data_IF_957960527860
#
_entry.id   IF_957960527860
#
_cell.length_a   1.000
_cell.length_b   1.000
_cell.length_c   1.000
_cell.angle_alpha   90.00
_cell.angle_beta   90.00
_cell.angle_gamma   90.00
#
_symmetry.space_group_name_H-M   'P 1'
#
loop_
_entity.id
_entity.type
_entity.pdbx_description
1 polymer ?
#
# COMPACT_ATOMS: atom_id res chain seq x y z
N UNK A 1 -21.87 36.62 5.74
CA UNK A 1 -21.28 36.43 7.36
C UNK A 1 -22.15 36.18 8.11
N UNK A 2 -22.59 34.81 8.09
CA UNK A 2 -23.00 34.40 9.77
C UNK A 2 -21.87 33.22 10.19
N UNK A 3 -21.66 33.71 11.41
CA UNK A 3 -20.59 33.04 12.26
C UNK A 3 -21.02 31.37 13.08
N UNK A 4 -20.64 29.93 12.74
CA UNK A 4 -20.66 29.13 14.05
C UNK A 4 -19.92 28.82 14.24
N UNK A 5 -19.06 28.71 15.05
CA UNK A 5 -18.45 27.56 15.82
C UNK A 5 -19.17 26.48 16.81
N UNK A 6 -18.03 25.59 17.03
CA UNK A 6 -17.46 25.40 18.11
C UNK A 6 -17.37 23.69 18.41
N UNK A 7 -16.31 23.20 18.33
CA UNK A 7 -16.19 21.91 19.40
C UNK A 7 -16.73 20.77 19.02
N UNK A 8 -15.19 19.61 19.21
CA UNK A 8 -15.68 18.09 19.02
C UNK A 8 -13.87 17.64 19.07
N UNK A 9 -13.30 17.64 19.88
CA UNK A 9 -12.20 16.78 19.95
C UNK A 9 -11.76 15.79 20.83
N UNK A 10 -12.24 14.55 20.99
CA UNK A 10 -11.66 13.46 22.13
C UNK A 10 -10.21 12.34 21.02
N UNK A 11 -9.40 12.33 21.46
CA UNK A 11 -8.76 11.83 21.93
C UNK A 11 -8.43 10.53 22.18
N UNK A 12 -6.61 10.45 21.55
CA UNK A 12 -5.99 9.33 21.50
C UNK A 12 -6.42 8.11 22.83
N UNK A 13 -6.84 6.52 22.77
CA UNK A 13 -6.65 5.66 24.01
C UNK A 13 -5.49 4.74 23.56
N UNK A 14 -3.88 4.73 24.14
CA UNK A 14 -3.22 4.17 24.30
C UNK A 14 -3.63 3.36 25.31
N UNK A 15 -3.52 1.76 25.42
CA UNK A 15 -3.67 0.96 26.42
C UNK A 15 -2.64 -0.02 26.34
N UNK A 16 -1.19 0.14 27.18
CA UNK A 16 -0.53 -0.79 28.16
C UNK A 16 -1.23 -1.38 29.06
N UNK A 17 -0.93 -2.74 29.02
CA UNK A 17 -0.83 -3.46 30.52
C UNK A 17 0.41 -4.05 30.60
N UNK A 18 1.02 -3.86 31.36
CA UNK A 18 2.12 -4.56 31.99
C UNK A 18 1.50 -4.96 33.15
N UNK A 19 2.17 -6.06 33.37
CA UNK A 19 1.92 -7.01 34.66
C UNK A 19 3.37 -7.47 35.40
N UNK A 20 3.86 -6.69 36.07
CA UNK A 20 5.17 -6.96 37.05
C UNK A 20 4.56 -7.99 38.01
N UNK A 21 5.32 -9.21 38.13
CA UNK A 21 5.30 -10.08 39.24
C UNK A 21 6.75 -10.31 39.74
N UNK A 22 7.19 -9.55 40.76
CA UNK A 22 8.80 -9.91 41.27
C UNK A 22 8.58 -10.91 42.39
N UNK A 23 9.74 -11.00 43.11
CA UNK A 23 10.15 -12.03 44.32
C UNK A 23 9.82 -13.25 43.95
N UNK A 24 10.74 -14.14 44.78
CA UNK A 24 11.83 -13.96 45.65
C UNK A 24 13.14 -14.72 45.07
N UNK A 25 14.21 -14.38 45.88
CA UNK A 25 15.59 -15.05 46.30
C UNK A 25 15.47 -15.01 47.64
N UNK A 26 15.90 -15.77 48.11
CA UNK A 26 17.61 -16.07 49.29
C UNK A 26 18.13 -17.19 49.29
N UNK A 27 19.04 -17.18 49.59
CA UNK A 27 19.95 -17.97 50.39
C UNK A 27 20.49 -19.48 50.85
N UNK A 28 20.94 -20.83 50.80
CA UNK A 28 22.15 -20.78 50.47
C UNK A 28 22.82 -21.73 51.85
N UNK A 29 24.10 -22.42 51.65
CA UNK A 29 24.48 -23.81 52.06
C UNK A 29 23.55 -24.83 53.00
N UNK A 30 24.06 -26.50 52.89
CA UNK A 30 25.99 -26.26 53.15
C UNK A 30 25.85 -27.85 52.87
N UNK A 31 27.28 -28.84 52.97
CA UNK A 31 27.68 -29.49 53.62
C UNK A 31 27.21 -30.91 52.30
N UNK A 32 28.57 -31.47 51.56
CA UNK A 32 29.04 -32.67 51.89
C UNK A 32 28.61 -34.52 52.32
N UNK A 33 28.98 -35.41 51.50
CA UNK A 33 29.47 -36.37 52.08
C UNK A 33 29.68 -37.77 50.83
N UNK A 34 30.91 -37.73 50.95
CA UNK A 34 30.96 -39.23 49.57
C UNK A 34 30.59 -40.69 49.91
N UNK A 35 30.37 -41.50 49.08
CA UNK A 35 31.31 -42.64 48.39
C UNK A 35 30.37 -43.39 47.51
N UNK A 36 31.20 -43.56 46.12
CA UNK A 36 31.28 -45.36 45.35
C UNK A 36 29.95 -46.01 44.77
N UNK A 37 31.13 -46.32 43.90
CA UNK A 37 30.54 -47.29 42.61
C UNK A 37 29.21 -47.04 41.94
N UNK A 38 29.39 -47.71 40.51
CA UNK A 38 29.65 -48.67 39.97
C UNK A 38 29.11 -48.32 38.17
N UNK A 39 29.85 -48.57 37.16
CA UNK A 39 29.53 -48.61 35.81
C UNK A 39 28.30 -48.55 34.94
N UNK A 40 27.94 -48.01 34.58
CA UNK A 40 27.02 -48.42 32.77
C UNK A 40 27.15 -46.46 31.74
N UNK A 41 27.23 -47.25 30.49
CA UNK A 41 27.61 -45.80 29.64
C UNK A 41 26.66 -45.20 29.47
N UNK A 42 26.14 -44.43 30.01
CA UNK A 42 24.92 -43.91 29.52
C UNK A 42 25.37 -42.39 28.57
N UNK A 43 24.93 -42.25 27.22
CA UNK A 43 24.57 -41.43 26.28
C UNK A 43 24.92 -39.63 26.51
N UNK A 44 25.81 -39.18 26.30
CA UNK A 44 25.93 -38.04 26.47
C UNK A 44 25.56 -37.10 24.96
N UNK A 45 24.23 -37.07 25.01
CA UNK A 45 24.00 -35.86 24.05
C UNK A 45 24.37 -34.88 24.23
N UNK A 46 25.10 -34.15 22.90
CA UNK A 46 25.87 -33.35 22.96
C UNK A 46 24.62 -32.29 22.54
N UNK A 47 24.27 -31.34 23.54
CA UNK A 47 22.90 -30.57 23.94
C UNK A 47 24.08 -29.23 23.89
N UNK A 48 23.88 -29.14 22.20
CA UNK A 48 24.85 -27.98 21.38
C UNK A 48 23.58 -27.26 22.12
N UNK A 49 23.41 -25.84 23.22
CA UNK A 49 22.75 -24.90 22.90
C UNK A 49 22.98 -24.26 21.62
N UNK A 50 22.01 -24.22 21.08
CA UNK A 50 21.48 -23.96 19.46
C UNK A 50 20.95 -22.41 20.33
N UNK A 51 21.71 -21.10 20.71
CA UNK A 51 21.48 -19.79 20.70
C UNK A 51 20.86 -20.01 18.90
N UNK A 52 19.43 -19.89 18.85
CA UNK A 52 18.93 -19.29 17.72
C UNK A 52 19.13 -18.05 17.19
N UNK A 53 20.17 -17.74 16.52
CA UNK A 53 20.49 -16.40 16.58
C UNK A 53 18.91 -16.35 15.50
N UNK A 54 18.48 -14.69 15.47
CA UNK A 54 17.38 -15.59 14.21
C UNK A 54 17.35 -15.68 12.91
N UNK A 55 17.35 -16.61 12.25
CA UNK A 55 17.63 -16.71 10.70
C UNK A 55 17.89 -15.65 9.55
N UNK A 56 19.16 -15.06 9.48
CA UNK A 56 19.40 -13.82 9.29
C UNK A 56 17.74 -14.33 7.54
N UNK A 57 17.27 -12.72 7.79
CA UNK A 57 16.68 -12.42 6.82
C UNK A 57 16.61 -13.04 4.93
N UNK A 58 15.84 -13.62 4.35
CA UNK A 58 15.98 -14.13 3.38
C UNK A 58 16.51 -13.45 2.68
N UNK A 59 17.18 -13.05 1.50
CA UNK A 59 17.40 -12.51 0.59
C UNK A 59 16.40 -12.31 -0.82
N UNK A 60 16.04 -11.87 -1.63
CA UNK A 60 15.13 -12.54 -2.86
C UNK A 60 15.04 -11.26 -3.78
N UNK A 61 14.96 -11.53 -4.97
CA UNK A 61 14.50 -10.72 -6.37
C UNK A 61 13.20 -10.77 -6.75
N UNK A 62 13.30 -10.60 -7.98
CA UNK A 62 12.23 -10.97 -9.49
C UNK A 62 12.72 -11.98 -9.84
N UNK A 63 11.66 -13.19 -10.34
CA UNK A 63 11.31 -14.53 -10.02
C UNK A 63 11.36 -15.27 -8.56
N UNK A 64 11.62 -14.80 -8.03
CA UNK A 64 11.87 -15.54 -6.67
C UNK A 64 10.56 -16.28 -6.02
N UNK A 65 10.08 -17.48 -5.67
CA UNK A 65 9.21 -17.91 -4.97
C UNK A 65 8.98 -17.70 -3.76
N UNK A 66 8.50 -17.31 -3.13
CA UNK A 66 8.03 -16.65 -1.66
C UNK A 66 6.90 -17.55 -1.34
N UNK A 67 6.66 -17.88 -0.03
CA UNK A 67 5.53 -18.48 0.34
C UNK A 67 5.27 -17.66 1.52
N UNK A 68 3.97 -17.15 1.42
CA UNK A 68 3.53 -16.23 2.45
C UNK A 68 2.56 -16.98 3.73
N UNK A 69 2.20 -18.42 3.34
CA UNK A 69 1.96 -19.16 4.80
C UNK A 69 0.73 -19.55 4.14
N UNK A 70 -0.12 -18.51 3.23
CA UNK A 70 -1.35 -18.93 3.09
C UNK A 70 -1.06 -18.96 1.40
N UNK A 71 -0.90 -18.70 0.50
CA UNK A 71 0.01 -18.85 -0.95
C UNK A 71 1.18 -18.69 -1.23
N UNK A 72 1.55 -19.45 -2.24
CA UNK A 72 2.93 -19.33 -2.81
C UNK A 72 2.86 -17.64 -4.41
N UNK A 73 3.35 -17.32 -3.76
CA UNK A 73 3.66 -15.84 -4.96
C UNK A 73 4.95 -16.49 -5.50
N UNK A 74 5.04 -15.76 -6.98
CA UNK A 74 6.33 -15.61 -7.39
C UNK A 74 6.59 -13.75 -7.60
N UNK A 75 7.76 -12.92 -7.27
CA UNK A 75 7.66 -11.95 -6.96
C UNK A 75 8.40 -11.21 -8.74
N UNK A 76 7.61 -9.87 -9.14
CA UNK A 76 7.83 -9.37 -10.00
C UNK A 76 9.14 -8.14 -9.80
N UNK A 77 9.23 -7.39 -10.81
CA UNK A 77 9.88 -6.34 -10.87
C UNK A 77 9.46 -5.52 -9.52
N UNK A 78 10.21 -4.27 -8.99
CA UNK A 78 10.15 -3.41 -8.22
C UNK A 78 9.58 -1.94 -8.91
N UNK A 79 8.90 -1.44 -9.08
CA UNK A 79 8.55 -0.31 -9.34
C UNK A 79 8.67 1.16 -8.25
N UNK A 80 8.39 2.38 -8.58
CA UNK A 80 8.53 3.44 -8.14
C UNK A 80 7.28 4.58 -8.15
N UNK A 81 6.18 4.43 -7.56
CA UNK A 81 4.81 5.20 -7.76
C UNK A 81 4.98 6.27 -7.13
N UNK A 82 3.98 7.71 -7.77
CA UNK A 82 3.53 8.70 -6.75
C UNK A 82 2.31 8.07 -5.59
N UNK A 83 1.64 7.70 -6.96
CA UNK A 83 0.43 6.55 -6.24
C UNK A 83 0.29 5.25 -6.27
N UNK A 84 -0.41 4.63 -5.55
CA UNK A 84 -0.81 3.07 -5.52
C UNK A 84 -2.77 3.09 -5.55
N UNK A 85 -3.01 2.34 -6.35
CA UNK A 85 -4.69 2.71 -6.07
C UNK A 85 -5.37 1.45 -5.92
N UNK A 86 -5.88 0.98 -4.30
CA UNK A 86 -5.94 -0.63 -3.30
C UNK A 86 -7.38 -0.67 -4.09
N UNK A 87 -7.94 -1.76 -4.23
CA UNK A 87 -9.41 -2.05 -4.73
C UNK A 87 -9.83 -2.76 -3.02
N UNK A 88 -10.62 -1.73 -2.90
CA UNK A 88 -11.90 -1.95 -1.10
C UNK A 88 -13.26 -1.71 -1.64
N UNK A 89 -13.33 -3.07 -2.17
CA UNK A 89 -15.39 -2.96 -2.46
C UNK A 89 -15.71 -2.07 -1.41
N UNK A 90 -17.50 -1.39 -1.69
CA UNK A 90 -17.12 -0.78 -3.18
C UNK A 90 -16.65 0.04 -3.49
N UNK A 91 -15.34 0.36 -3.16
CA UNK A 91 -14.77 1.65 -3.55
C UNK A 91 -13.43 1.17 -3.88
N UNK A 92 -12.64 2.59 -4.67
CA UNK A 92 -11.18 2.52 -5.04
C UNK A 92 -10.99 4.01 -4.25
N UNK A 93 -9.44 3.40 -3.33
CA UNK A 93 -8.84 4.51 -2.72
C UNK A 93 -7.81 4.60 -3.39
N UNK A 94 -7.27 5.59 -3.70
CA UNK A 94 -5.97 5.92 -4.36
C UNK A 94 -5.17 6.48 -2.49
N UNK A 95 -3.85 6.12 -2.86
CA UNK A 95 -2.95 6.31 -1.83
C UNK A 95 -1.59 6.93 -1.98
N UNK A 96 -1.10 8.20 -1.60
CA UNK A 96 -0.08 8.55 -1.90
C UNK A 96 0.29 9.62 -0.90
N UNK A 97 2.02 10.04 -0.53
CA UNK A 97 2.00 10.71 0.03
C UNK A 97 3.27 12.07 -0.17
N UNK A 98 3.33 13.27 0.12
CA UNK A 98 4.05 14.11 -0.32
C UNK A 98 5.64 14.09 -0.43
N UNK A 99 6.07 13.22 0.81
CA UNK A 99 7.20 13.10 1.62
C UNK A 99 7.80 11.49 1.32
N UNK A 100 7.04 10.47 0.65
CA UNK A 100 6.80 9.30 0.43
C UNK A 100 6.70 8.95 -1.08
N UNK A 101 7.58 8.03 -1.63
CA UNK A 101 6.65 7.04 -2.83
C UNK A 101 6.38 5.50 -2.48
N UNK A 102 5.62 5.16 -3.34
CA UNK A 102 5.12 3.55 -3.30
C UNK A 102 5.80 3.16 -4.03
N UNK A 103 6.69 2.08 -3.14
CA UNK A 103 7.22 1.47 -4.10
C UNK A 103 6.11 0.01 -4.26
N UNK A 104 5.90 -0.19 -5.39
CA UNK A 104 4.89 -1.52 -5.87
C UNK A 104 5.95 -2.75 -6.00
N UNK A 105 5.60 -3.50 -5.71
CA UNK A 105 6.07 -4.99 -6.00
C UNK A 105 5.03 -5.86 -7.00
N UNK A 106 5.51 -5.93 -8.17
CA UNK A 106 4.54 -7.10 -8.59
C UNK A 106 4.87 -8.47 -8.39
N UNK A 107 3.63 -9.24 -8.25
CA UNK A 107 3.26 -10.44 -7.29
C UNK A 107 2.28 -11.50 -8.70
N UNK A 108 2.69 -12.45 -8.59
CA UNK A 108 1.76 -13.65 -9.57
C UNK A 108 1.37 -14.82 -8.35
N UNK A 109 0.58 -15.20 -8.04
CA UNK A 109 0.01 -15.94 -7.34
C UNK A 109 0.23 -17.46 -8.22
N UNK A 110 0.92 -18.84 -7.17
CA UNK A 110 1.52 -19.63 -8.07
C UNK A 110 0.02 -20.87 -7.82
N UNK A 111 -0.09 -20.55 -6.05
CA UNK A 111 -1.01 -21.39 -5.43
C UNK A 111 -1.94 -20.95 -4.73
N UNK A 112 -2.78 -20.68 -5.11
CA UNK A 112 -4.11 -20.51 -4.05
C UNK A 112 -5.78 -20.99 -4.20
N UNK A 113 -5.96 -21.37 -2.90
CA UNK A 113 -7.87 -21.21 -3.22
C UNK A 113 -8.38 -20.00 -2.92
N UNK A 114 -9.17 -19.63 -3.60
CA UNK A 114 -9.29 -18.40 -3.75
C UNK A 114 -10.13 -17.40 -2.33
N UNK A 115 -10.37 -18.37 -1.48
CA UNK A 115 -10.71 -17.86 -0.11
C UNK A 115 -9.65 -17.09 0.88
N UNK A 116 -8.14 -17.91 0.32
CA UNK A 116 -7.11 -17.44 1.29
C UNK A 116 -6.05 -16.32 0.35
N UNK A 117 -6.74 -16.36 -1.01
CA UNK A 117 -5.55 -14.78 -2.27
C UNK A 117 -6.40 -13.23 -0.98
N UNK A 118 -7.77 -13.61 -0.48
CA UNK A 118 -8.65 -12.14 0.06
C UNK A 118 -8.13 -12.41 1.25
N UNK A 119 -7.63 -12.89 2.18
CA UNK A 119 -6.66 -12.52 3.50
C UNK A 119 -5.79 -11.54 2.71
N UNK A 120 -4.77 -11.65 2.27
CA UNK A 120 -4.11 -10.86 1.44
C UNK A 120 -3.96 -9.58 1.25
N UNK A 121 -5.10 -9.17 0.88
CA UNK A 121 -5.50 -8.04 0.62
C UNK A 121 -6.21 -7.01 1.60
N UNK A 122 -6.69 -7.77 2.77
CA UNK A 122 -6.58 -6.84 4.32
C UNK A 122 -5.60 -6.73 4.91
N UNK A 123 -4.71 -7.27 5.33
CA UNK A 123 -3.68 -7.27 5.84
C UNK A 123 -2.19 -7.84 4.45
N UNK A 124 -1.96 -6.75 3.93
CA UNK A 124 -1.01 -7.06 3.01
C UNK A 124 0.44 -7.30 3.63
N UNK A 125 1.02 -8.70 3.20
CA UNK A 125 2.78 -8.98 4.43
C UNK A 125 3.61 -8.30 3.84
N UNK A 126 3.50 -7.16 3.65
CA UNK A 126 4.61 -6.49 3.19
C UNK A 126 4.59 -4.95 3.90
N UNK A 127 5.86 -4.50 4.56
CA UNK A 127 6.37 -3.23 4.92
C UNK A 127 7.53 -2.83 4.29
N UNK A 128 8.29 -1.57 4.84
CA UNK A 128 9.45 -1.04 3.68
C UNK A 128 10.19 -1.16 5.25
N UNK A 129 11.57 -1.59 4.94
CA UNK A 129 12.59 -1.10 6.27
C UNK A 129 13.93 -0.21 5.15
N UNK A 130 14.12 0.87 5.57
CA UNK A 130 14.87 2.20 5.28
C UNK A 130 16.26 2.44 6.33
N UNK A 131 17.49 2.35 5.85
CA UNK A 131 18.79 2.72 6.60
C UNK A 131 18.48 1.60 8.07
N UNK A 132 18.04 0.19 8.18
CA UNK A 132 17.62 -0.59 9.06
C UNK A 132 16.53 -0.28 9.88
N UNK A 133 16.07 0.21 9.45
CA UNK A 133 14.86 0.95 10.07
C UNK A 133 13.72 0.82 9.84
N UNK A 134 12.35 -0.10 10.39
CA UNK A 134 11.42 -0.68 9.95
C UNK A 134 10.32 1.11 10.08
N UNK A 135 9.60 1.71 8.42
CA UNK A 135 9.49 2.77 8.27
C UNK A 135 8.05 2.48 8.10
N UNK A 136 6.88 1.53 7.79
CA UNK A 136 5.50 1.60 7.67
C UNK A 136 5.24 0.42 8.51
N UNK A 137 3.86 1.06 9.16
CA UNK A 137 2.94 0.21 9.87
C UNK A 137 2.09 -0.75 8.76
N UNK A 138 2.00 -0.89 7.65
CA UNK A 138 1.66 -1.40 6.73
C UNK A 138 1.70 -1.39 5.33
N UNK A 139 1.28 -2.19 4.57
CA UNK A 139 0.95 -1.98 3.01
C UNK A 139 -0.17 -2.15 2.27
N UNK A 140 -0.11 -1.77 0.95
CA UNK A 140 -1.30 -2.27 0.08
C UNK A 140 -1.54 -2.82 -0.66
N UNK A 141 -2.66 -3.45 -0.93
CA UNK A 141 -2.60 -4.52 -1.96
C UNK A 141 -3.72 -4.30 -3.50
N UNK A 142 -3.26 -4.85 -4.26
CA UNK A 142 -4.16 -4.04 -5.55
C UNK A 142 -4.51 -5.49 -6.14
N UNK A 143 -5.89 -5.81 -6.40
CA UNK A 143 -6.41 -7.37 -7.00
C UNK A 143 -6.91 -7.66 -8.35
N UNK A 144 -6.61 -8.23 -9.05
CA UNK A 144 -7.06 -8.33 -10.09
C UNK A 144 -7.62 -9.97 -10.04
N UNK A 145 -8.89 -10.53 -10.62
CA UNK A 145 -9.93 -11.49 -10.61
C UNK A 145 -9.34 -12.23 -9.06
N UNK A 146 -9.73 -11.65 -8.10
CA UNK A 146 -9.62 -12.00 -6.83
C UNK A 146 -8.41 -12.44 -6.28
N UNK A 147 -7.33 -12.46 -6.72
CA UNK A 147 -6.01 -12.67 -6.47
C UNK A 147 -4.83 -11.00 -6.40
N UNK A 148 -4.22 -10.97 -5.86
CA UNK A 148 -3.06 -9.99 -5.93
C UNK A 148 -2.45 -9.75 -6.48
N UNK A 149 -2.03 -8.90 -7.48
CA UNK A 149 -1.20 -8.91 -8.50
C UNK A 149 -0.12 -7.87 -8.00
N UNK A 150 -0.70 -6.68 -7.39
CA UNK A 150 0.62 -5.60 -6.56
C UNK A 150 0.45 -6.36 -5.46
N UNK A 151 1.60 -6.06 -4.42
CA UNK A 151 1.48 -5.02 -3.29
C UNK A 151 2.38 -3.71 -2.84
N UNK A 152 1.83 -3.01 -2.43
CA UNK A 152 2.72 -1.52 -2.12
C UNK A 152 2.70 -1.14 -0.93
N UNK A 153 3.96 -0.12 -0.50
CA UNK A 153 4.52 0.26 0.56
C UNK A 153 4.97 1.36 0.27
N UNK A 154 4.39 2.45 1.20
CA UNK A 154 5.14 3.96 1.01
C UNK A 154 6.86 3.73 2.04
N UNK A 155 7.58 4.62 1.22
CA UNK A 155 8.90 4.84 1.28
C UNK A 155 9.46 6.09 1.20
N UNK A 156 9.84 6.55 2.64
CA UNK A 156 10.17 8.12 2.86
C UNK A 156 10.91 8.25 1.58
N UNK A 157 10.87 9.70 0.94
CA UNK A 157 11.95 10.41 0.10
C UNK A 157 13.15 10.77 0.90
N UNK A 158 14.10 11.17 0.06
CA UNK A 158 15.91 11.26 0.95
C UNK A 158 16.65 10.61 0.21
N UNK A 159 18.01 10.75 1.34
CA UNK A 159 19.40 10.25 1.38
C UNK A 159 19.36 9.15 2.43
N UNK A 160 19.10 7.76 1.41
CA UNK A 160 19.08 6.63 2.17
C UNK A 160 20.34 5.70 1.65
N UNK A 161 20.79 5.31 2.21
CA UNK A 161 21.99 4.13 2.42
C UNK A 161 21.21 2.64 1.80
N UNK A 162 21.05 2.24 2.54
CA UNK A 162 19.51 1.11 1.87
C UNK A 162 18.49 1.09 2.02
N UNK A 163 17.19 0.92 1.34
CA UNK A 163 16.18 0.47 1.58
C UNK A 163 15.79 -0.89 0.88
N UNK A 164 14.82 -1.60 1.76
CA UNK A 164 14.10 -2.89 0.75
C UNK A 164 12.70 -3.34 1.29
N UNK A 165 12.05 -3.34 0.12
CA UNK A 165 10.61 -4.19 0.61
C UNK A 165 10.73 -5.35 1.66
N UNK A 166 10.43 -5.77 2.66
CA UNK A 166 10.20 -7.05 3.65
C UNK A 166 8.95 -7.74 3.68
N UNK A 167 8.78 -8.47 3.38
CA UNK A 167 7.64 -9.65 3.62
C UNK A 167 7.58 -10.37 4.65
N UNK A 168 6.62 -10.67 5.32
CA UNK A 168 5.97 -11.84 6.07
C UNK A 168 6.26 -13.19 5.35
N UNK A 169 6.83 -13.89 6.11
CA UNK A 169 6.64 -15.31 5.07
C UNK A 169 6.38 -16.28 6.30
N UNK A 170 6.02 -17.35 5.70
CA UNK A 170 5.82 -19.25 6.33
C UNK A 170 7.14 -18.81 7.58
N UNK A 171 8.00 -18.96 6.92
CA UNK A 171 9.42 -18.90 7.45
C UNK A 171 10.57 -18.03 8.05
N UNK A 172 9.53 -17.01 8.47
CA UNK A 172 10.50 -15.78 8.82
C UNK A 172 9.97 -14.47 7.82
N UNK A 173 11.06 -14.16 7.58
CA UNK A 173 10.98 -12.42 6.63
C UNK A 173 11.72 -12.77 5.23
N UNK A 174 11.48 -12.30 4.31
CA UNK A 174 12.37 -12.19 3.18
C UNK A 174 12.50 -10.45 2.89
N UNK A 175 13.49 -10.15 2.16
CA UNK A 175 13.86 -8.54 2.03
C UNK A 175 14.18 -8.81 0.36
N UNK A 176 13.44 -7.85 -0.09
CA UNK A 176 13.57 -7.23 -1.45
C UNK A 176 14.36 -6.17 -1.75
N UNK A 177 15.87 -6.09 -1.46
CA UNK A 177 16.52 -5.03 -1.73
C UNK A 177 16.30 -3.73 -2.98
N UNK A 178 16.24 -2.40 -2.63
CA UNK A 178 16.22 -1.21 -3.69
C UNK A 178 17.10 -1.23 -4.34
N UNK A 179 17.05 -1.37 -5.41
CA UNK A 179 18.77 -1.13 -6.32
C UNK A 179 19.20 0.58 -6.32
N UNK A 180 20.11 0.65 -6.23
CA UNK A 180 21.11 2.16 -6.78
C UNK A 180 19.93 3.28 -7.58
N UNK A 181 19.16 2.37 -8.68
CA UNK A 181 18.13 3.14 -9.82
C UNK A 181 16.98 3.56 -9.18
N UNK A 182 16.31 2.93 -7.76
CA UNK A 182 15.50 2.90 -7.16
C UNK A 182 15.94 4.03 -5.55
N UNK A 183 17.12 3.71 -4.91
CA UNK A 183 17.57 4.60 -4.13
C UNK A 183 18.22 5.92 -4.60
N UNK A 184 18.16 6.21 -5.71
CA UNK A 184 18.38 7.36 -6.78
C UNK A 184 17.02 8.22 -6.97
N UNK A 185 16.01 7.50 -7.30
CA UNK A 185 14.91 8.13 -7.59
C UNK A 185 14.29 8.66 -6.04
N UNK A 186 14.27 8.22 -4.85
CA UNK A 186 14.19 8.52 -3.62
C UNK A 186 15.17 10.29 -3.00
N UNK A 187 16.01 9.92 -3.66
CA UNK A 187 16.86 11.06 -3.59
C UNK A 187 16.56 12.14 -4.11
N UNK A 188 16.11 12.02 -5.36
CA UNK A 188 15.86 13.35 -6.36
C UNK A 188 13.98 13.11 -6.88
N UNK A 189 13.16 12.83 -5.93
CA UNK A 189 12.29 12.12 -6.26
C UNK A 189 11.10 12.97 -7.50
N UNK A 190 10.06 12.62 -7.30
CA UNK A 190 9.48 13.71 -8.43
C UNK A 190 8.60 14.21 -7.84
N UNK A 191 8.11 15.48 -8.22
CA UNK A 191 6.91 16.54 -7.46
C UNK A 191 5.87 16.91 -8.04
N UNK A 192 4.97 16.10 -8.18
CA UNK A 192 3.94 16.41 -8.58
C UNK A 192 2.70 17.42 -8.53
N UNK A 193 2.46 18.45 -9.21
CA UNK A 193 1.63 19.28 -9.55
C UNK A 193 0.40 18.84 -9.78
N UNK A 194 -0.88 18.62 -9.17
CA UNK A 194 -2.04 18.17 -9.93
C UNK A 194 -3.32 19.03 -10.05
N UNK A 195 -3.42 19.18 -11.13
CA UNK A 195 -4.77 20.48 -11.08
C UNK A 195 -5.80 19.41 -11.98
N UNK A 196 -6.95 19.54 -11.34
CA UNK A 196 -8.08 18.81 -12.14
C UNK A 196 -9.36 19.83 -13.02
N UNK A 197 -9.86 19.25 -13.70
CA UNK A 197 -10.18 19.34 -14.93
C UNK A 197 -11.38 18.91 -14.80
N UNK A 198 -13.01 18.98 -14.12
CA UNK A 198 -14.23 18.72 -13.79
C UNK A 198 -15.12 19.56 -14.09
N UNK A 199 -15.70 19.52 -15.35
CA UNK A 199 -17.31 20.12 -15.73
C UNK A 199 -18.01 20.22 -14.82
N UNK A 200 -18.92 21.94 -14.74
CA UNK A 200 -20.03 21.90 -14.02
C UNK A 200 -21.48 21.15 -14.44
N UNK A 201 -21.68 21.55 -15.37
CA UNK A 201 -22.11 21.04 -16.47
C UNK A 201 -22.19 20.19 -18.04
N UNK A 202 -22.67 18.99 -17.98
CA UNK A 202 -22.62 18.32 -19.56
C UNK A 202 -23.75 18.17 -19.67
N UNK A 203 -24.14 18.60 -21.20
CA UNK A 203 -25.23 18.75 -21.90
C UNK A 203 -24.94 17.62 -23.26
N UNK A 204 -25.57 16.55 -23.37
CA UNK A 204 -25.48 15.92 -24.99
C UNK A 204 -24.75 15.17 -24.97
N UNK A 205 -23.67 14.37 -24.19
CA UNK A 205 -22.23 13.47 -24.47
C UNK A 205 -22.06 13.17 -23.43
N UNK A 206 -20.73 12.14 -23.66
CA UNK A 206 -20.13 11.69 -22.48
C UNK A 206 -19.74 12.34 -21.57
N UNK A 207 -19.59 11.60 -20.20
CA UNK A 207 -18.89 12.75 -18.97
C UNK A 207 -17.40 13.07 -19.27
N UNK A 208 -16.76 14.08 -19.52
CA UNK A 208 -15.64 13.85 -19.57
C UNK A 208 -14.83 14.97 -18.64
N UNK A 209 -13.52 14.36 -18.35
CA UNK A 209 -12.88 14.93 -17.24
C UNK A 209 -11.43 14.84 -17.26
N UNK A 210 -10.49 15.05 -16.70
CA UNK A 210 -8.86 15.12 -16.88
C UNK A 210 -8.29 15.69 -15.53
N UNK A 211 -7.00 15.13 -15.35
CA UNK A 211 -6.19 15.56 -14.23
C UNK A 211 -4.76 16.08 -14.99
N UNK A 212 -4.81 17.21 -15.24
CA UNK A 212 -3.22 17.79 -15.47
C UNK A 212 -2.14 17.93 -14.68
N UNK A 213 -0.98 16.80 -15.06
CA UNK A 213 -0.24 16.48 -14.08
C UNK A 213 0.93 17.10 -14.36
N UNK A 214 1.92 18.23 -13.67
CA UNK A 214 3.28 18.60 -13.92
C UNK A 214 4.19 18.03 -12.96
N UNK A 215 5.06 17.41 -13.59
CA UNK A 215 5.97 16.87 -12.45
C UNK A 215 7.53 17.94 -12.17
N UNK A 216 7.77 18.96 -11.53
CA UNK A 216 8.27 19.34 -11.34
C UNK A 216 9.98 19.24 -10.16
N UNK A 217 9.97 17.66 -10.27
CA UNK A 217 10.51 17.16 -9.19
C UNK A 217 11.90 16.60 -10.51
N UNK A 218 12.73 15.71 -9.71
CA UNK A 218 14.06 15.06 -10.51
C UNK A 218 14.19 13.86 -11.42
N UNK A 219 13.49 13.58 -10.77
CA UNK A 219 12.98 11.57 -11.31
C UNK A 219 11.50 11.75 -11.89
N UNK A 220 11.15 10.92 -13.19
CA UNK A 220 10.05 10.32 -13.74
C UNK A 220 8.75 9.76 -12.23
N UNK A 221 7.78 10.22 -12.62
CA UNK A 221 6.63 9.92 -11.39
C UNK A 221 5.52 8.82 -12.36
N UNK A 222 5.15 7.84 -11.77
CA UNK A 222 3.92 7.02 -12.41
C UNK A 222 2.44 7.74 -11.22
N UNK A 223 1.93 7.89 -11.68
CA UNK A 223 0.82 8.44 -10.84
C UNK A 223 -0.33 7.97 -11.47
N UNK A 224 -0.84 7.38 -10.41
CA UNK A 224 -2.27 6.84 -10.35
C UNK A 224 -3.66 7.15 -9.79
N UNK A 225 -4.42 7.57 -10.58
CA UNK A 225 -5.62 8.08 -10.01
C UNK A 225 -6.92 7.26 -9.91
N UNK A 226 -7.90 7.50 -9.55
CA UNK A 226 -8.85 6.56 -9.74
C UNK A 226 -10.33 7.55 -9.61
N UNK A 227 -11.32 7.23 -10.49
CA UNK A 227 -12.66 8.23 -10.14
C UNK A 227 -13.76 6.97 -9.76
N UNK A 228 -14.67 8.27 -8.69
CA UNK A 228 -15.95 7.49 -8.49
C UNK A 228 -17.01 8.38 -8.58
N UNK A 229 -18.19 7.35 -8.36
CA UNK A 229 -19.35 8.47 -8.44
C UNK A 229 -21.12 7.83 -8.10
N UNK A 230 -22.20 8.37 -7.73
CA UNK A 230 -23.19 7.89 -7.23
C UNK A 230 -24.33 7.22 -8.21
N UNK A 231 -23.69 7.10 -9.10
CA UNK A 231 -24.65 5.96 -10.40
C UNK A 231 -23.87 4.66 -10.49
N UNK A 232 -24.96 3.48 -10.40
CA UNK A 232 -24.90 2.84 -10.24
C UNK A 232 -24.12 2.39 -10.44
N UNK A 233 -24.48 1.48 -12.28
CA UNK A 233 -23.47 0.62 -13.17
C UNK A 233 -22.27 0.84 -13.48
N UNK A 234 -21.31 1.59 -13.38
CA UNK A 234 -19.87 1.84 -13.87
C UNK A 234 -19.42 2.54 -12.50
N UNK A 235 -19.11 2.42 -11.36
CA UNK A 235 -19.16 3.05 -10.52
C UNK A 235 -17.65 3.59 -9.93
N UNK A 236 -16.95 3.17 -11.05
CA UNK A 236 -15.07 3.47 -10.79
C UNK A 236 -14.37 3.14 -12.45
N UNK A 237 -13.51 4.33 -12.44
CA UNK A 237 -12.47 4.26 -13.47
C UNK A 237 -11.14 4.44 -12.60
N UNK A 238 -9.92 3.34 -13.29
CA UNK A 238 -8.23 3.52 -12.85
C UNK A 238 -7.60 3.74 -13.82
N UNK A 239 -6.99 5.42 -13.87
CA UNK A 239 -5.73 5.35 -14.66
C UNK A 239 -4.46 5.62 -14.31
N UNK A 240 -3.36 5.41 -14.71
CA UNK A 240 -2.48 6.04 -14.34
C UNK A 240 -1.31 6.31 -15.70
N UNK A 241 -0.84 7.09 -15.90
CA UNK A 241 0.55 7.51 -16.48
C UNK A 241 1.92 8.00 -15.76
N UNK A 242 3.23 8.05 -16.89
CA UNK A 242 4.31 8.36 -16.34
C UNK A 242 4.63 9.76 -16.89
N UNK A 243 4.82 10.65 -15.61
CA UNK A 243 5.35 11.56 -16.05
C UNK A 243 6.67 12.10 -15.85
N UNK A 244 7.47 12.53 -17.08
CA UNK A 244 8.97 12.42 -17.01
C UNK A 244 8.98 14.28 -16.45
N UNK A 245 10.49 14.38 -15.77
CA UNK A 245 11.23 15.16 -15.27
C UNK A 245 10.53 16.82 -16.19
N UNK A 246 10.11 17.95 -15.53
CA UNK A 246 10.01 18.87 -16.30
C UNK A 246 8.54 19.00 -17.12
N UNK A 247 7.88 17.81 -17.20
CA UNK A 247 6.72 17.41 -18.65
C UNK A 247 5.27 17.91 -17.97
N UNK A 248 4.25 18.38 -18.67
CA UNK A 248 3.11 18.37 -18.08
C UNK A 248 2.68 17.14 -18.86
N UNK A 249 1.80 16.16 -18.41
CA UNK A 249 0.68 15.28 -18.76
C UNK A 249 -0.48 15.40 -18.38
N UNK A 250 -1.82 14.65 -19.04
CA UNK A 250 -3.08 14.89 -19.17
C UNK A 250 -3.25 13.76 -19.25
N UNK A 251 -3.95 13.02 -17.96
CA UNK A 251 -4.92 11.86 -17.46
C UNK A 251 -6.20 11.94 -17.51
N UNK A 252 -6.82 11.53 -18.82
CA UNK A 252 -8.28 11.44 -19.39
C UNK A 252 -9.27 10.63 -18.52
N UNK A 253 -10.50 10.65 -18.34
CA UNK A 253 -11.46 10.09 -17.55
C UNK A 253 -12.34 10.33 -18.26
N UNK A 254 -13.34 9.00 -19.18
CA UNK A 254 -14.33 8.81 -19.50
C UNK A 254 -15.74 8.15 -18.88
N UNK A 255 -16.08 8.25 -17.82
CA UNK A 255 -17.09 7.60 -17.53
C UNK A 255 -18.46 7.58 -18.39
N UNK A 256 -19.06 6.20 -18.36
CA UNK A 256 -20.40 6.17 -18.77
C UNK A 256 -21.01 7.16 -17.59
N UNK A 257 -21.64 8.38 -18.10
CA UNK A 257 -23.14 9.00 -17.46
C UNK A 257 -24.29 8.67 -18.57
N UNK A 258 -25.08 8.22 -18.32
CA UNK A 258 -26.67 8.37 -19.17
C UNK A 258 -26.82 10.07 -19.50
N UNK A 259 -26.79 10.00 -20.81
CA UNK A 259 -27.09 11.42 -21.03
C UNK A 259 -28.74 11.36 -21.79
N UNK A 260 -29.30 10.04 -21.62
CA UNK A 260 -30.76 9.57 -22.24
C UNK A 260 -31.86 9.58 -20.93
N UNK A 261 -32.26 10.30 -21.04
CA UNK A 261 -33.51 10.94 -19.98
C UNK A 261 -33.82 12.05 -19.42
N UNK A 262 -34.22 11.91 -18.13
CA UNK A 262 -34.62 13.43 -17.24
C UNK A 262 -32.52 13.72 -16.92
N UNK A 263 -32.80 15.14 -16.68
CA UNK A 263 -31.75 15.87 -16.42
C UNK A 263 -31.53 15.25 -14.84
N UNK A 264 -30.57 15.13 -14.01
CA UNK A 264 -30.08 14.74 -12.34
C UNK A 264 -28.73 15.10 -12.51
N UNK A 265 -27.95 14.85 -11.13
CA UNK A 265 -27.01 15.62 -10.53
C UNK A 265 -25.81 14.05 -10.10
N UNK A 266 -24.69 14.06 -10.48
CA UNK A 266 -24.01 13.02 -10.54
C UNK A 266 -22.89 13.65 -9.33
N UNK A 267 -22.60 13.22 -8.20
CA UNK A 267 -21.76 13.58 -7.04
C UNK A 267 -20.47 12.64 -7.84
N UNK A 268 -19.01 12.90 -8.28
CA UNK A 268 -18.05 12.13 -8.77
C UNK A 268 -16.93 13.06 -7.87
N UNK A 269 -15.86 11.90 -7.28
CA UNK A 269 -14.89 11.69 -6.86
C UNK A 269 -13.28 11.56 -7.52
N UNK A 270 -12.69 12.40 -7.63
CA UNK A 270 -11.49 12.32 -8.16
C UNK A 270 -10.27 12.20 -7.22
N UNK A 271 -9.45 11.15 -6.81
CA UNK A 271 -8.64 10.73 -5.88
C UNK A 271 -7.43 10.19 -6.42
N UNK A 272 -6.38 10.76 -6.22
CA UNK A 272 -5.15 10.39 -6.98
C UNK A 272 -4.08 10.81 -6.21
N UNK A 273 -4.39 10.15 -4.46
CA UNK A 273 -3.44 9.62 -3.58
C UNK A 273 -2.64 11.01 -2.73
N UNK A 274 -2.29 11.51 -3.35
CA UNK A 274 -1.54 12.95 -3.08
C UNK A 274 -2.87 14.07 -2.23
N UNK A 275 -3.88 13.78 -3.00
CA UNK A 275 -5.36 14.60 -2.62
C UNK A 275 -6.62 14.20 -3.37
N UNK A 276 -7.66 14.67 -3.01
CA UNK A 276 -8.55 14.52 -3.93
C UNK A 276 -9.58 15.69 -4.45
N UNK A 277 -10.58 15.64 -5.39
CA UNK A 277 -11.54 16.11 -5.36
C UNK A 277 -12.82 15.91 -5.30
N UNK A 278 -13.82 15.85 -4.29
CA UNK A 278 -15.32 15.67 -4.77
C UNK A 278 -16.22 16.92 -5.56
N UNK A 279 -16.79 16.58 -6.46
CA UNK A 279 -18.07 17.79 -7.41
C UNK A 279 -19.10 17.02 -7.30
N UNK A 280 -20.61 17.79 -7.04
CA UNK A 280 -21.51 17.60 -7.75
C UNK A 280 -21.55 18.00 -9.56
N UNK A 281 -22.12 17.65 -10.05
CA UNK A 281 -22.24 17.94 -12.15
C UNK A 281 -23.57 17.43 -12.03
N UNK A 282 -24.20 18.70 -12.76
CA UNK A 282 -25.21 18.53 -13.46
C UNK A 282 -25.07 17.65 -14.65
N UNK A 283 -25.38 16.94 -15.10
CA UNK A 283 -25.79 16.14 -16.38
C UNK A 283 -27.44 16.57 -17.03
N UNK A 284 -27.21 17.04 -18.02
CA UNK A 284 -28.55 17.36 -19.09
C UNK A 284 -28.90 17.02 -19.91
N UNK A 285 -30.09 16.67 -20.47
CA UNK A 285 -30.94 16.42 -21.18
C UNK A 285 -31.07 16.55 -22.52
N UNK A 286 -30.21 15.92 -23.47
CA UNK A 286 -30.25 16.88 -24.89
C UNK A 286 -31.39 16.29 -25.71
N UNK A 287 -32.35 17.62 -24.68
CA UNK A 287 -34.11 17.75 -25.75
C UNK A 287 -33.85 18.92 -26.78
N UNK A 288 -32.92 18.49 -27.94
CA UNK A 288 -33.55 18.29 -29.20
C UNK A 288 -35.15 18.05 -29.30
N UNK A 289 -35.94 18.75 -28.79
CA UNK A 289 -37.22 18.59 -29.56
C UNK A 289 -37.62 19.51 -30.57
N UNK A 290 -37.08 18.43 -32.08
CA UNK A 290 -37.50 19.06 -33.20
C UNK A 290 -39.05 19.21 -33.09
N UNK A 291 -39.90 20.06 -32.59
CA UNK A 291 -41.42 20.06 -33.15
C UNK A 291 -41.80 20.62 -34.04
N UNK A 292 -41.94 19.74 -35.42
CA UNK A 292 -42.41 20.08 -36.37
C UNK A 292 -43.74 19.88 -36.38
#
# INVERSE_FOLDING_TARGET
>A
MRRRALLGATASNALALGLAGCLDADTGDDADTTTGGTNEPASRSNTTDGSSTPDAPRVVGEDDEVDLGSVTVELGALDLQSSFVEYGWPVWDAHGHADHLMVVLDVRVLDASTDRATELFSDPPVRARVDDDAVTDGGYARLEDNQPEEFAVAVPTGDHDTASVVLDTANGTARYPLDDAHLATLRDPPKLDVTPHVPDTVTGGPLRYELEVHNNGGSPATLVATSTHNAIHDKWWTRGDTITPGNTETIPFEPYAPTDGDSYELELTLDWGLNSLTRTISIESDDETTTD
#
